data_IF_785603396796
#
_entry.id   IF_785603396796
#
_cell.length_a   1.000
_cell.length_b   1.000
_cell.length_c   1.000
_cell.angle_alpha   90.00
_cell.angle_beta   90.00
_cell.angle_gamma   90.00
#
_symmetry.space_group_name_H-M   'P 1'
#
loop_
_entity.id
_entity.type
_entity.pdbx_description
1 polymer ?
#
# COMPACT_ATOMS: atom_id res chain seq x y z
N UNK A 1 33.78 22.03 31.59
CA UNK A 1 33.81 21.44 30.29
C UNK A 1 32.21 20.99 29.83
N UNK A 2 31.71 21.80 28.81
CA UNK A 2 30.52 22.14 28.68
C UNK A 2 30.25 20.64 27.36
N UNK A 3 29.51 19.81 27.53
CA UNK A 3 29.06 18.71 26.74
C UNK A 3 28.29 19.23 25.78
N UNK A 4 28.45 19.72 24.41
CA UNK A 4 27.50 19.76 23.40
C UNK A 4 26.46 18.24 22.99
N UNK A 5 25.31 18.39 23.68
CA UNK A 5 24.03 17.46 23.35
C UNK A 5 24.24 17.31 21.46
N UNK A 6 24.69 16.16 20.74
CA UNK A 6 23.89 16.43 19.43
C UNK A 6 22.86 15.47 19.32
N UNK A 7 21.71 16.55 18.98
CA UNK A 7 20.31 15.79 18.43
C UNK A 7 20.69 15.41 17.20
N UNK A 8 20.55 14.24 17.27
CA UNK A 8 20.53 13.42 16.09
C UNK A 8 19.17 13.26 15.83
N UNK A 9 18.58 14.16 14.54
CA UNK A 9 16.75 13.78 14.32
C UNK A 9 16.61 12.69 13.52
N UNK A 10 16.58 11.54 14.22
CA UNK A 10 16.04 10.55 12.84
C UNK A 10 15.21 11.00 11.68
N UNK A 11 15.26 11.01 11.05
CA UNK A 11 13.92 11.09 9.67
C UNK A 11 13.07 10.46 10.25
N UNK A 12 12.05 10.97 10.08
CA UNK A 12 10.84 10.18 10.14
C UNK A 12 10.27 9.72 9.05
N UNK A 13 9.72 8.05 9.34
CA UNK A 13 9.26 7.52 8.28
C UNK A 13 7.94 7.37 8.21
N UNK A 14 7.68 7.66 6.81
CA UNK A 14 5.94 7.75 6.25
C UNK A 14 5.36 6.29 6.74
N UNK A 15 4.34 6.49 7.36
CA UNK A 15 3.24 5.16 7.19
C UNK A 15 2.79 4.32 6.44
N UNK A 16 2.45 5.27 4.95
CA UNK A 16 2.27 5.02 3.90
C UNK A 16 2.86 5.57 2.79
N UNK A 17 2.68 5.81 1.34
CA UNK A 17 3.33 6.30 0.47
C UNK A 17 1.77 6.45 -0.77
N UNK A 18 1.87 6.84 -1.59
CA UNK A 18 1.41 6.90 -2.99
C UNK A 18 1.36 8.06 -3.42
N UNK A 19 0.65 8.20 -5.30
CA UNK A 19 1.29 9.00 -6.02
C UNK A 19 0.21 10.03 -6.04
N UNK A 20 0.33 10.95 -6.88
CA UNK A 20 -0.65 12.30 -7.20
C UNK A 20 0.41 13.26 -8.34
N UNK A 21 -0.60 13.96 -8.80
CA UNK A 21 -0.14 14.91 -9.86
C UNK A 21 -0.66 15.74 -9.92
N UNK A 22 0.29 16.91 -10.37
CA UNK A 22 -0.06 18.81 -10.56
C UNK A 22 -1.44 18.70 -11.75
N UNK A 23 -2.17 19.28 -11.01
CA UNK A 23 -3.73 19.73 -12.56
C UNK A 23 -3.67 20.93 -11.98
N UNK A 24 -2.68 21.58 -11.47
CA UNK A 24 -3.00 23.17 -11.51
C UNK A 24 -1.62 24.07 -11.87
N UNK A 25 -1.06 25.17 -12.01
CA UNK A 25 0.10 25.65 -12.16
C UNK A 25 0.63 26.31 -10.86
N UNK A 26 -0.53 26.77 -9.78
CA UNK A 26 -0.32 26.95 -8.34
C UNK A 26 -0.22 25.71 -7.33
N UNK A 27 0.35 24.85 -7.61
CA UNK A 27 0.26 23.78 -6.59
C UNK A 27 -0.66 22.94 -6.27
N UNK A 28 -1.96 22.75 -6.73
CA UNK A 28 -2.74 21.76 -5.97
C UNK A 28 -2.48 20.28 -7.28
N UNK A 29 -2.20 19.52 -6.67
CA UNK A 29 -1.82 17.98 -6.41
C UNK A 29 -3.44 16.99 -6.20
N UNK A 30 -3.65 16.49 -6.77
CA UNK A 30 -4.87 15.26 -7.59
C UNK A 30 -4.28 13.52 -6.91
N UNK A 31 -5.20 12.96 -6.14
CA UNK A 31 -4.46 12.04 -5.55
C UNK A 31 -5.77 10.90 -4.99
N UNK A 32 -5.53 10.08 -4.43
CA UNK A 32 -6.77 8.99 -4.12
C UNK A 32 -6.66 9.51 -2.69
N UNK A 33 -8.50 9.75 -2.14
CA UNK A 33 -8.86 9.69 -0.99
C UNK A 33 -8.10 8.70 0.18
N UNK A 34 -7.90 8.24 -0.16
CA UNK A 34 -7.13 6.29 0.78
C UNK A 34 -5.51 6.82 1.04
N UNK A 35 -4.87 7.61 -0.16
CA UNK A 35 -3.46 8.08 0.41
C UNK A 35 -3.25 8.85 1.51
N UNK A 36 -4.31 9.71 1.43
CA UNK A 36 -4.72 10.68 2.32
C UNK A 36 -5.28 10.51 3.63
N UNK A 37 -6.05 9.64 3.81
CA UNK A 37 -7.06 9.32 4.82
C UNK A 37 -6.30 9.10 5.87
N UNK A 38 -6.36 9.46 7.44
CA UNK A 38 -5.68 8.53 8.45
C UNK A 38 -4.34 9.34 8.48
N UNK A 39 -3.70 10.40 7.79
CA UNK A 39 -2.66 10.60 8.17
C UNK A 39 -2.70 12.61 8.95
N UNK A 40 -2.08 12.12 9.81
CA UNK A 40 -1.90 13.68 10.60
C UNK A 40 -1.28 14.46 9.57
N UNK A 41 -0.06 14.06 8.78
CA UNK A 41 0.72 14.77 8.40
C UNK A 41 0.96 14.32 6.68
N UNK A 42 0.36 15.12 5.79
CA UNK A 42 0.91 14.88 3.76
C UNK A 42 1.66 15.22 3.66
N UNK A 43 3.00 14.85 3.22
CA UNK A 43 4.04 15.59 2.46
C UNK A 43 3.85 15.13 1.13
N UNK A 44 4.53 16.02 -0.05
CA UNK A 44 4.75 15.95 -1.06
C UNK A 44 6.39 15.40 -1.24
N UNK A 45 6.78 14.93 -1.95
CA UNK A 45 8.11 14.52 -1.65
C UNK A 45 9.00 15.62 -2.48
N UNK A 46 9.87 16.29 -1.80
CA UNK A 46 10.86 16.98 -2.52
C UNK A 46 10.00 18.79 -2.40
N UNK A 47 8.35 18.92 -2.48
CA UNK A 47 7.87 20.00 -2.47
C UNK A 47 7.90 20.25 -0.90
N UNK A 48 7.58 19.08 0.14
CA UNK A 48 6.95 19.97 1.26
C UNK A 48 5.53 19.38 1.78
N UNK A 49 5.52 20.11 2.62
CA UNK A 49 3.95 19.83 3.32
C UNK A 49 2.85 20.21 2.48
N UNK A 50 2.17 19.60 2.24
CA UNK A 50 0.26 19.38 2.20
C UNK A 50 -0.43 20.59 2.79
N UNK A 51 -0.71 21.50 2.43
CA UNK A 51 -1.54 22.68 3.27
C UNK A 51 -2.93 22.33 3.12
N UNK A 52 -4.20 23.11 2.41
CA UNK A 52 -5.53 22.75 2.36
C UNK A 52 -5.71 21.33 1.71
N UNK A 53 -5.96 19.97 2.41
CA UNK A 53 -6.40 18.87 1.96
C UNK A 53 -7.68 18.88 1.56
N UNK A 54 -8.28 18.69 0.76
CA UNK A 54 -9.71 17.99 0.13
C UNK A 54 -10.31 17.16 -0.22
N UNK A 55 -11.18 16.16 0.16
CA UNK A 55 -11.52 14.84 0.15
C UNK A 55 -12.37 14.58 -0.06
N UNK A 56 -12.87 13.67 -1.05
CA UNK A 56 -13.94 12.75 -1.86
C UNK A 56 -13.78 11.47 -1.06
N UNK A 57 -14.27 10.70 -0.27
CA UNK A 57 -14.33 9.31 0.12
C UNK A 57 -15.36 9.01 -1.15
N UNK A 58 -16.42 9.63 -1.45
CA UNK A 58 -17.18 8.25 -2.13
C UNK A 58 -16.35 7.59 -3.27
N UNK A 59 -15.57 9.15 -4.28
CA UNK A 59 -15.22 8.54 -5.40
C UNK A 59 -13.80 8.29 -5.01
N UNK A 60 -13.31 7.95 -4.08
CA UNK A 60 -11.79 8.21 -3.94
C UNK A 60 -10.92 9.15 -4.33
N UNK A 61 -10.66 10.32 -4.28
CA UNK A 61 -10.02 11.38 -4.87
C UNK A 61 -9.92 12.21 -3.42
N UNK A 62 -8.58 12.72 -3.83
CA UNK A 62 -8.01 14.09 -2.96
C UNK A 62 -7.67 15.24 -3.59
N UNK A 63 -7.49 16.51 -3.14
CA UNK A 63 -6.92 17.61 -3.95
C UNK A 63 -5.57 18.13 -2.64
N UNK A 64 -4.61 18.25 -2.93
CA UNK A 64 -3.67 18.66 -1.88
C UNK A 64 -2.87 20.21 -2.42
N UNK A 65 -3.08 21.02 -1.26
CA UNK A 65 -2.12 22.16 -2.06
C UNK A 65 -0.97 22.53 -1.31
N UNK A 66 -0.31 22.27 -2.72
CA UNK A 66 1.02 22.67 -2.02
C UNK A 66 0.83 24.37 -1.36
N UNK A 67 2.57 24.39 -1.03
CA UNK A 67 2.79 25.49 -0.20
C UNK A 67 2.36 26.79 -0.92
N UNK A 68 2.31 28.19 -0.65
CA UNK A 68 2.06 29.53 -1.87
C UNK A 68 3.65 29.38 -1.84
N UNK A 69 3.50 29.86 -3.17
CA UNK A 69 4.68 30.26 -4.11
C UNK A 69 4.49 28.49 -4.86
N UNK A 70 5.03 28.18 -4.65
CA UNK A 70 5.44 26.83 -5.44
C UNK A 70 4.71 26.60 -6.79
N UNK A 71 5.01 26.84 -8.01
CA UNK A 71 4.93 26.70 -9.25
C UNK A 71 4.89 25.02 -9.30
N UNK A 72 4.07 24.02 -9.92
CA UNK A 72 3.83 23.02 -10.75
C UNK A 72 3.70 22.83 -12.19
N UNK A 73 3.69 22.11 -12.54
CA UNK A 73 3.72 22.03 -14.29
C UNK A 73 2.43 20.89 -14.50
N UNK A 74 1.04 21.55 -14.54
CA UNK A 74 -0.26 20.66 -14.72
C UNK A 74 -0.22 19.62 -16.10
N UNK A 75 -0.71 18.66 -15.24
CA UNK A 75 -1.57 17.45 -16.51
C UNK A 75 -2.65 17.85 -17.05
N UNK A 76 -2.94 18.27 -17.62
CA UNK A 76 -4.30 18.34 -18.98
C UNK A 76 -4.82 16.78 -18.88
N UNK A 77 -6.33 17.36 -18.49
CA UNK A 77 -7.60 16.45 -18.78
C UNK A 77 -8.10 16.08 -20.18
N UNK A 78 -8.28 15.02 -20.53
CA UNK A 78 -9.02 14.94 -21.68
C UNK A 78 -10.48 14.95 -21.79
N UNK A 79 -10.87 15.67 -22.85
CA UNK A 79 -12.24 16.10 -23.12
C UNK A 79 -12.68 14.65 -24.30
N UNK A 80 -12.30 14.10 -24.69
CA UNK A 80 -12.87 13.12 -25.62
C UNK A 80 -13.09 12.29 -25.18
N UNK A 81 -14.09 11.14 -25.77
CA UNK A 81 -14.65 10.13 -25.44
C UNK A 81 -13.23 8.70 -24.99
N UNK A 82 -13.51 8.33 -24.17
CA UNK A 82 -12.78 7.05 -24.32
C UNK A 82 -12.94 6.14 -25.09
N UNK A 83 -11.90 5.47 -25.19
CA UNK A 83 -12.27 4.46 -26.35
C UNK A 83 -11.82 2.77 -25.60
N UNK A 84 -12.73 1.86 -25.65
CA UNK A 84 -12.65 0.05 -25.79
C UNK A 84 -11.15 -0.03 -26.40
N UNK A 85 -10.20 -0.66 -25.78
CA UNK A 85 -8.59 -0.87 -26.45
C UNK A 85 -7.93 0.05 -26.70
N UNK A 86 -8.26 1.20 -26.41
CA UNK A 86 -6.68 2.57 -26.19
C UNK A 86 -5.95 2.72 -25.66
N UNK A 87 -4.78 2.59 -25.78
CA UNK A 87 -3.35 2.08 -25.52
C UNK A 87 -3.02 3.44 -24.30
N UNK A 88 -2.96 2.80 -22.94
CA UNK A 88 -2.62 3.98 -21.95
C UNK A 88 -1.50 3.65 -20.81
N UNK A 89 -0.79 4.70 -20.56
CA UNK A 89 0.61 4.94 -19.57
C UNK A 89 -0.23 5.35 -18.37
N UNK A 90 0.20 4.50 -17.36
CA UNK A 90 0.29 4.50 -15.85
C UNK A 90 1.37 5.05 -15.41
N UNK A 91 1.59 6.32 -14.77
CA UNK A 91 3.04 6.95 -14.21
C UNK A 91 2.60 6.76 -12.21
N UNK A 92 3.76 6.66 -11.75
CA UNK A 92 3.77 6.49 -9.99
C UNK A 92 4.63 6.15 -9.45
N UNK A 93 4.67 5.85 -8.21
CA UNK A 93 6.23 5.47 -7.45
C UNK A 93 5.53 4.32 -6.69
N UNK A 94 5.42 2.77 -7.25
CA UNK A 94 5.47 1.24 -6.99
C UNK A 94 6.30 1.20 -6.31
N UNK A 95 6.09 0.38 -4.51
CA UNK A 95 6.94 -0.38 -3.88
C UNK A 95 7.74 0.15 -3.17
N UNK A 96 7.62 1.39 -2.77
CA UNK A 96 8.40 2.55 -1.84
C UNK A 96 8.94 1.76 -1.05
N UNK A 97 10.29 1.87 -0.73
CA UNK A 97 11.22 0.95 -0.16
C UNK A 97 12.13 -0.59 -0.31
N UNK A 98 11.12 -1.01 -1.64
CA UNK A 98 11.69 -2.10 -2.11
C UNK A 98 12.64 -1.58 -3.31
N UNK A 99 11.83 -0.99 -4.13
CA UNK A 99 12.17 -0.08 -5.28
C UNK A 99 12.83 0.51 -4.78
N UNK A 100 13.73 1.65 -6.31
CA UNK A 100 14.60 2.73 -6.30
C UNK A 100 13.44 3.55 -6.07
N UNK A 101 13.79 5.11 -5.87
CA UNK A 101 13.17 6.51 -5.42
C UNK A 101 12.29 6.74 -7.07
N UNK A 102 12.81 6.18 -8.06
CA UNK A 102 12.63 7.18 -9.04
C UNK A 102 10.69 6.90 -9.50
N UNK A 103 10.44 7.04 -10.87
CA UNK A 103 9.45 7.61 -10.84
C UNK A 103 8.90 6.15 -11.56
N UNK A 104 8.16 5.27 -11.72
CA UNK A 104 7.75 4.43 -12.66
C UNK A 104 6.87 3.79 -13.54
N UNK A 105 7.11 3.54 -14.84
CA UNK A 105 6.24 4.06 -15.67
C UNK A 105 5.53 2.34 -16.29
N UNK A 106 4.37 2.10 -16.52
CA UNK A 106 3.49 0.71 -16.92
C UNK A 106 2.50 1.12 -18.35
N UNK A 107 2.49 0.22 -19.15
CA UNK A 107 2.00 0.70 -20.43
C UNK A 107 0.41 -0.55 -20.82
N UNK A 108 -0.45 -0.35 -20.65
CA UNK A 108 -1.50 -1.01 -21.09
C UNK A 108 -2.73 -0.49 -21.97
N UNK A 109 -4.09 -1.22 -21.97
CA UNK A 109 -5.08 -0.86 -22.65
C UNK A 109 -5.95 -0.22 -21.67
N UNK A 110 -7.33 0.36 -22.25
CA UNK A 110 -8.38 0.04 -21.71
C UNK A 110 -9.12 -1.16 -21.50
N UNK A 111 -9.97 -2.13 -20.94
CA UNK A 111 -9.88 -3.44 -20.99
C UNK A 111 -11.39 -3.16 -21.00
N UNK A 112 -11.99 -2.15 -20.01
CA UNK A 112 -13.51 -2.01 -20.27
C UNK A 112 -14.07 -0.71 -19.89
N UNK A 113 -15.08 -0.19 -20.44
CA UNK A 113 -15.40 1.42 -20.08
C UNK A 113 -16.40 1.25 -18.58
N UNK A 114 -16.80 0.29 -17.58
CA UNK A 114 -16.30 0.55 -16.57
C UNK A 114 -15.85 -0.51 -15.48
N UNK A 115 -16.16 -0.16 -14.24
CA UNK A 115 -15.65 -0.97 -13.25
C UNK A 115 -16.50 -1.86 -12.34
N UNK A 116 -16.40 -2.57 -11.58
CA UNK A 116 -16.70 -3.62 -10.80
C UNK A 116 -18.53 -3.15 -10.68
N UNK A 117 -19.07 -4.38 -10.60
CA UNK A 117 -21.03 -4.03 -10.76
C UNK A 117 -20.99 -2.99 -12.12
N UNK A 118 -20.62 -2.83 -12.95
CA UNK A 118 -20.98 -1.99 -14.18
C UNK A 118 -21.03 -0.27 -13.66
N UNK A 119 -20.37 -0.34 -12.03
CA UNK A 119 -20.00 0.99 -12.13
C UNK A 119 -19.17 1.88 -12.85
N UNK A 120 -19.51 3.23 -13.69
CA UNK A 120 -19.53 3.79 -14.88
C UNK A 120 -18.13 5.10 -14.23
N UNK A 121 -18.01 5.05 -12.68
CA UNK A 121 -17.02 6.07 -12.06
C UNK A 121 -15.69 5.40 -12.54
N UNK A 122 -15.56 4.10 -13.12
CA UNK A 122 -14.25 3.66 -13.45
C UNK A 122 -14.39 3.20 -14.61
N UNK A 123 -13.11 2.85 -14.90
CA UNK A 123 -12.27 2.59 -16.13
C UNK A 123 -11.65 0.98 -15.56
N UNK A 124 -11.52 -0.03 -16.09
CA UNK A 124 -11.11 -1.12 -16.23
C UNK A 124 -9.41 -1.00 -17.32
N UNK A 125 -8.51 -1.42 -16.75
CA UNK A 125 -7.40 -1.05 -17.43
C UNK A 125 -6.18 -2.71 -16.90
N UNK A 126 -5.67 -2.81 -18.41
CA UNK A 126 -4.76 -4.50 -18.06
C UNK A 126 -3.14 -3.39 -17.54
N UNK A 127 -3.09 -2.05 -17.69
CA UNK A 127 -2.24 -1.58 -16.92
C UNK A 127 -1.75 -2.76 -15.47
N UNK A 128 -0.46 -2.75 -15.22
CA UNK A 128 -0.44 -3.08 -13.90
C UNK A 128 0.29 -2.46 -12.97
N UNK A 129 -0.59 -2.19 -11.77
CA UNK A 129 -0.67 -1.26 -10.66
C UNK A 129 -0.30 -2.36 -9.34
N UNK A 130 0.60 -1.30 -8.52
CA UNK A 130 0.83 -2.22 -7.50
C UNK A 130 0.48 -0.49 -6.26
N UNK A 131 0.97 -1.61 -5.01
CA UNK A 131 0.71 -0.62 -3.78
C UNK A 131 1.80 0.46 -4.52
N UNK A 132 0.86 1.79 -3.78
CA UNK A 132 2.37 3.03 -4.26
C UNK A 132 1.54 4.00 -5.64
N UNK A 133 0.94 2.98 -6.47
CA UNK A 133 0.93 3.57 -7.90
C UNK A 133 -0.42 4.30 -7.68
N UNK A 134 -1.31 3.84 -6.57
CA UNK A 134 -2.47 4.94 -6.04
C UNK A 134 -2.32 6.30 -5.79
N UNK A 135 -3.27 6.94 -6.91
CA UNK A 135 -3.42 8.30 -6.99
C UNK A 135 -2.36 9.11 -8.24
N UNK A 136 -2.10 8.00 -8.87
CA UNK A 136 -0.98 8.11 -10.13
C UNK A 136 -1.81 8.70 -11.47
N UNK A 137 -1.13 9.31 -12.34
CA UNK A 137 -2.02 9.92 -13.62
C UNK A 137 -2.13 8.40 -14.26
N UNK A 138 -3.38 8.02 -15.08
CA UNK A 138 -3.32 7.51 -16.38
C UNK A 138 -3.78 7.61 -17.70
N UNK A 139 -2.48 8.32 -18.11
CA UNK A 139 -2.62 8.80 -19.65
C UNK A 139 -2.45 8.37 -21.13
N UNK A 140 -3.05 8.93 -22.00
CA UNK A 140 -3.67 8.54 -23.19
C UNK A 140 -1.86 8.87 -23.97
N UNK A 141 -2.11 8.47 -25.34
CA UNK A 141 -0.80 8.48 -25.92
C UNK A 141 -0.82 9.88 -26.45
N UNK A 142 -1.32 10.92 -26.18
CA UNK A 142 -0.71 12.34 -26.36
C UNK A 142 -0.59 13.02 -25.09
N UNK A 143 -0.51 12.28 -24.02
CA UNK A 143 0.35 12.68 -22.70
C UNK A 143 -0.90 13.17 -22.13
N UNK A 144 -2.51 13.28 -22.20
CA UNK A 144 -3.65 13.64 -21.55
C UNK A 144 -4.04 12.55 -20.75
N UNK A 145 -4.78 13.19 -19.07
CA UNK A 145 -5.24 12.32 -18.30
C UNK A 145 -6.39 11.98 -18.43
N UNK A 146 -6.74 10.61 -19.03
CA UNK A 146 -7.94 10.09 -18.63
C UNK A 146 -8.40 8.93 -17.80
N UNK A 147 -8.08 8.93 -16.52
CA UNK A 147 -7.94 8.30 -15.24
C UNK A 147 -7.31 8.54 -14.45
N UNK A 148 -7.21 8.19 -13.11
CA UNK A 148 -6.44 8.04 -11.52
C UNK A 148 -6.36 6.56 -11.44
N UNK A 149 -5.80 5.85 -11.47
CA UNK A 149 -4.69 4.51 -10.43
C UNK A 149 -5.76 4.88 -9.62
N UNK A 150 -5.79 3.63 -9.36
CA UNK A 150 -6.98 2.63 -7.71
C UNK A 150 -6.32 1.45 -7.65
N UNK A 151 -5.69 1.49 -6.51
CA UNK A 151 -5.30 -0.62 -6.31
C UNK A 151 -6.35 -0.88 -5.47
N UNK A 152 -6.99 -0.34 -4.81
CA UNK A 152 -7.85 -0.68 -3.80
C UNK A 152 -9.44 -1.38 -4.11
N UNK A 153 -9.40 -0.55 -5.46
CA UNK A 153 -10.65 -1.70 -6.27
C UNK A 153 -9.95 -3.58 -6.68
N UNK A 154 -8.96 -3.46 -6.76
CA UNK A 154 -8.28 -4.11 -7.37
C UNK A 154 -7.96 -5.43 -6.06
N UNK A 155 -7.57 -4.98 -5.43
CA UNK A 155 -8.17 -5.37 -3.76
C UNK A 155 -9.23 -6.08 -3.44
N UNK A 156 -10.18 -5.46 -3.53
CA UNK A 156 -11.30 -5.12 -3.19
C UNK A 156 -11.99 -6.69 -3.78
N UNK A 157 -11.90 -6.27 -5.56
CA UNK A 157 -11.94 -7.45 -6.16
C UNK A 157 -11.52 -8.94 -5.82
N UNK A 158 -10.42 -8.89 -6.10
CA UNK A 158 -9.69 -10.18 -5.00
C UNK A 158 -10.32 -10.48 -3.39
N UNK A 159 -10.84 -9.03 -2.24
CA UNK A 159 -11.39 -9.80 -1.71
C UNK A 159 -12.55 -10.60 -1.56
N UNK A 160 -13.06 -10.16 -2.95
CA UNK A 160 -15.18 -10.40 -2.91
C UNK A 160 -15.09 -11.44 -4.00
N UNK A 161 -14.11 -12.02 -4.74
CA UNK A 161 -14.25 -13.22 -5.49
C UNK A 161 -13.06 -14.68 -5.15
N UNK A 162 -12.18 -14.10 -4.38
CA UNK A 162 -11.42 -15.36 -4.03
C UNK A 162 -10.28 -15.29 -5.20
N UNK A 163 -10.51 -14.71 -6.11
CA UNK A 163 -9.62 -14.46 -7.27
C UNK A 163 -8.64 -13.46 -7.81
N UNK A 164 -7.57 -13.61 -7.90
CA UNK A 164 -6.46 -12.15 -7.89
C UNK A 164 -6.71 -12.24 -9.59
N UNK A 165 -7.06 -11.45 -10.19
CA UNK A 165 -7.24 -11.03 -11.78
C UNK A 165 -6.24 -10.76 -12.18
N UNK A 166 -5.48 -11.50 -13.23
CA UNK A 166 -4.03 -11.01 -13.47
C UNK A 166 -4.27 -9.92 -14.43
N UNK A 167 -4.36 -8.55 -14.80
CA UNK A 167 -4.66 -7.72 -15.62
C UNK A 167 -5.81 -7.22 -15.70
N UNK A 168 -6.38 -6.94 -14.31
CA UNK A 168 -7.27 -6.40 -14.12
C UNK A 168 -7.29 -5.37 -13.01
N UNK A 169 -6.84 -4.15 -13.79
CA UNK A 169 -6.60 -3.25 -12.67
C UNK A 169 -7.64 -2.40 -13.30
N UNK A 170 -7.91 -0.74 -11.93
CA UNK A 170 -9.03 -0.02 -12.42
C UNK A 170 -7.98 1.35 -12.23
N UNK A 171 -9.13 2.19 -12.48
CA UNK A 171 -8.45 3.69 -12.18
C UNK A 171 -10.05 4.61 -12.31
N UNK A 172 -10.03 5.27 -11.68
CA UNK A 172 -10.75 6.50 -11.43
C UNK A 172 -10.87 7.27 -12.98
N UNK A 173 -12.26 7.71 -13.37
CA UNK A 173 -11.88 8.35 -15.09
C UNK A 173 -11.82 9.58 -14.58
N UNK A 174 -11.29 10.21 -15.23
CA UNK A 174 -11.16 12.02 -14.74
C UNK A 174 -11.66 13.18 -15.02
N UNK A 175 -13.38 12.42 -15.57
CA UNK A 175 -14.39 13.03 -15.58
C UNK A 175 -15.24 13.19 -14.28
N UNK A 176 -15.05 11.72 -13.23
CA UNK A 176 -15.09 12.16 -12.14
C UNK A 176 -14.14 13.07 -10.94
N UNK A 177 -13.29 13.30 -11.39
CA UNK A 177 -11.91 14.21 -11.06
C UNK A 177 -12.26 15.35 -11.41
N UNK A 178 -12.69 15.67 -12.58
CA UNK A 178 -13.08 16.99 -13.03
C UNK A 178 -14.69 17.65 -12.57
N UNK A 179 -15.59 16.93 -12.00
CA UNK A 179 -16.74 16.99 -11.02
C UNK A 179 -16.42 17.48 -9.73
N UNK A 180 -15.08 16.93 -9.11
CA UNK A 180 -15.25 16.85 -7.57
C UNK A 180 -14.15 18.36 -7.78
N UNK A 181 -13.13 18.50 -8.90
CA UNK A 181 -12.00 19.78 -8.73
C UNK A 181 -13.06 20.52 -8.98
N UNK A 182 -14.55 21.17 -9.74
CA UNK A 182 -15.10 21.71 -10.10
C UNK A 182 -16.02 22.45 -8.56
N UNK A 183 -16.46 20.85 -8.14
CA UNK A 183 -17.31 21.05 -6.93
C UNK A 183 -16.59 21.48 -5.38
N UNK A 184 -14.99 21.96 -5.82
CA UNK A 184 -14.29 22.72 -4.87
C UNK A 184 -13.65 23.72 -5.60
N UNK A 185 -14.30 24.06 -6.98
CA UNK A 185 -13.34 25.74 -6.93
C UNK A 185 -12.32 25.31 -7.48
N UNK A 186 -11.11 24.57 -7.52
CA UNK A 186 -10.10 24.02 -8.37
C UNK A 186 -10.08 24.26 -10.10
N UNK A 187 -9.64 24.57 -10.92
CA UNK A 187 -9.15 25.38 -11.99
C UNK A 187 -8.75 24.06 -12.61
N UNK A 188 -8.73 23.74 -13.86
CA UNK A 188 -9.19 22.61 -14.70
C UNK A 188 -8.75 22.79 -15.78
N UNK A 189 -7.15 22.16 -16.02
CA UNK A 189 -6.31 22.33 -17.68
C UNK A 189 -6.89 21.06 -18.41
N UNK A 190 -7.77 21.85 -19.73
CA UNK A 190 -7.63 21.03 -20.86
C UNK A 190 -7.23 21.02 -21.60
N UNK A 191 -6.75 19.41 -22.39
CA UNK A 191 -6.16 18.94 -23.72
C UNK A 191 -6.86 19.84 -24.41
N UNK A 192 -6.11 20.62 -25.47
CA UNK A 192 -6.84 21.51 -26.90
C UNK A 192 -6.71 20.23 -27.86
N UNK A 193 -8.23 20.25 -28.25
CA UNK A 193 -8.46 19.46 -29.50
C UNK A 193 -7.85 19.38 -31.24
N UNK A 194 -7.08 20.33 -30.95
CA UNK A 194 -6.04 20.47 -32.11
C UNK A 194 -5.37 19.29 -32.78
N UNK A 195 -6.85 18.76 -34.22
CA UNK A 195 -6.32 17.71 -34.69
C UNK A 195 -4.81 17.38 -35.78
N UNK A 196 -4.48 18.42 -35.69
CA UNK A 196 -2.90 18.70 -36.41
C UNK A 196 -1.82 18.08 -35.58
N UNK A 197 -2.17 17.16 -34.88
CA UNK A 197 -0.71 16.67 -34.09
C UNK A 197 0.27 15.88 -34.86
N UNK A 198 1.26 16.43 -35.22
CA UNK A 198 2.69 15.48 -36.32
C UNK A 198 2.27 14.70 -34.90
N UNK A 199 3.47 13.35 -35.81
CA UNK A 199 3.48 11.93 -35.77
C UNK A 199 3.17 11.49 -34.19
N UNK A 200 2.44 10.77 -33.41
CA UNK A 200 2.57 10.58 -31.90
C UNK A 200 4.02 10.65 -31.29
N UNK A 201 4.19 11.04 -30.26
CA UNK A 201 4.78 11.12 -29.47
C UNK A 201 5.61 9.26 -28.96
N UNK A 202 6.57 9.03 -28.81
CA UNK A 202 6.98 7.97 -28.27
C UNK A 202 6.18 7.87 -26.93
N UNK A 203 6.32 6.39 -26.19
CA UNK A 203 5.87 6.16 -24.57
C UNK A 203 7.43 7.26 -23.93
N UNK A 204 8.16 6.92 -24.43
CA UNK A 204 9.39 7.58 -23.33
C UNK A 204 9.39 8.96 -23.62
N UNK A 205 8.66 9.94 -24.29
CA UNK A 205 8.86 11.03 -25.19
C UNK A 205 7.82 11.59 -24.01
N UNK A 206 6.55 10.67 -24.35
CA UNK A 206 5.14 11.04 -23.14
C UNK A 206 5.70 11.10 -21.84
N UNK A 207 6.36 9.73 -21.45
CA UNK A 207 6.97 9.84 -19.77
C UNK A 207 8.14 10.67 -19.05
N UNK A 208 8.87 11.34 -20.37
CA UNK A 208 9.55 12.38 -19.74
C UNK A 208 8.75 13.58 -20.00
N UNK A 209 7.97 13.64 -20.59
CA UNK A 209 7.30 14.91 -20.39
C UNK A 209 6.23 15.16 -19.38
N UNK A 210 5.66 14.29 -19.02
CA UNK A 210 4.52 13.57 -17.70
C UNK A 210 5.31 13.70 -16.70
N UNK A 211 6.48 12.97 -16.66
CA UNK A 211 7.02 13.04 -15.26
C UNK A 211 7.15 13.44 -14.24
N UNK A 212 7.79 15.16 -15.10
CA UNK A 212 7.99 16.37 -13.99
C UNK A 212 6.71 16.71 -13.07
N UNK A 213 5.36 16.37 -13.77
CA UNK A 213 4.51 16.59 -12.72
C UNK A 213 3.66 15.48 -11.94
N UNK A 214 4.43 14.26 -12.00
CA UNK A 214 3.88 12.94 -11.05
C UNK A 214 5.15 12.81 -9.29
N UNK A 215 3.81 13.25 -8.52
CA UNK A 215 4.90 13.41 -7.13
C UNK A 215 4.40 12.20 -6.15
N UNK A 216 5.46 11.96 -5.64
CA UNK A 216 5.07 10.65 -4.47
C UNK A 216 4.53 11.85 -3.25
N UNK A 217 3.41 11.03 -2.70
CA UNK A 217 2.47 11.03 -1.41
C UNK A 217 2.89 10.50 -0.53
N UNK A 218 3.52 10.97 0.98
CA UNK A 218 3.96 10.47 2.20
C UNK A 218 2.99 10.92 2.83
N UNK A 219 2.44 10.00 3.53
CA UNK A 219 1.64 9.86 4.59
C UNK A 219 2.23 9.83 5.88
N UNK A 220 2.42 10.74 6.83
CA UNK A 220 2.71 10.36 8.52
C UNK A 220 1.58 10.25 9.23
N UNK A 221 1.66 9.21 10.50
CA UNK A 221 0.06 9.08 11.53
C UNK A 221 0.89 9.62 12.49
N UNK A 222 0.91 8.91 13.51
CA UNK A 222 0.87 9.58 15.10
C UNK A 222 2.46 9.42 14.79
N UNK A 223 2.96 10.33 14.93
CA UNK A 223 4.09 10.43 15.88
C UNK A 223 4.24 10.25 17.38
N UNK A 224 4.73 8.91 17.68
CA UNK A 224 4.96 8.37 19.09
C UNK A 224 6.55 9.17 19.10
N UNK A 225 6.30 10.47 19.81
CA UNK A 225 7.49 11.01 20.25
C UNK A 225 7.95 10.00 21.49
N UNK A 226 9.43 10.03 21.68
CA UNK A 226 9.63 9.88 23.32
C UNK A 226 9.98 10.09 24.28
N UNK A 227 8.59 9.79 25.14
CA UNK A 227 8.35 10.42 26.18
C UNK A 227 9.10 10.93 26.98
N UNK A 228 9.75 12.49 27.18
CA UNK A 228 10.62 12.38 28.87
C UNK A 228 9.61 11.74 29.34
N UNK A 229 9.91 11.47 30.51
CA UNK A 229 9.25 11.61 31.97
C UNK A 229 9.32 12.97 32.65
N UNK A 230 7.91 13.53 32.67
CA UNK A 230 7.73 14.24 33.62
C UNK A 230 6.58 14.12 34.27
N UNK A 231 7.01 13.84 35.56
CA UNK A 231 5.34 13.63 36.86
C UNK A 231 4.80 14.79 36.58
N UNK A 232 3.56 14.77 35.72
CA UNK A 232 2.43 15.18 37.07
C UNK A 232 0.95 15.34 35.79
N UNK A 233 0.01 14.66 36.48
CA UNK A 233 -1.51 14.57 36.55
C UNK A 233 -2.49 14.68 35.40
N UNK A 234 -3.23 13.50 35.06
CA UNK A 234 -4.49 13.59 34.53
C UNK A 234 -4.93 14.24 33.67
N UNK A 235 -4.67 12.96 32.43
CA UNK A 235 -6.23 12.78 31.82
C UNK A 235 -6.34 11.29 31.22
N UNK A 236 -7.49 10.99 30.89
CA UNK A 236 -8.37 9.55 30.72
C UNK A 236 -8.41 9.55 29.46
N UNK A 237 -7.27 8.67 28.53
CA UNK A 237 -7.67 8.32 27.36
C UNK A 237 -7.88 6.24 27.91
N UNK A 238 -8.23 5.22 27.48
CA UNK A 238 -8.16 4.05 27.52
C UNK A 238 -7.00 3.69 27.00
N UNK A 239 -5.65 3.46 27.86
CA UNK A 239 -4.70 2.13 27.35
C UNK A 239 -5.14 1.03 27.54
N UNK A 240 -5.13 0.63 26.22
CA UNK A 240 -5.78 -0.91 26.10
C UNK A 240 -4.41 -1.36 27.01
N UNK A 241 -4.98 -2.29 28.02
CA UNK A 241 -4.26 -2.74 29.07
C UNK A 241 -2.54 -3.72 28.81
N UNK A 242 -1.61 -2.98 28.11
CA UNK A 242 -0.29 -3.84 28.50
C UNK A 242 -0.38 -4.70 27.16
N UNK A 243 -0.59 -3.96 25.70
CA UNK A 243 -0.67 -4.84 24.89
C UNK A 243 0.08 -3.94 23.55
N UNK A 244 0.60 -4.65 22.84
CA UNK A 244 1.58 -3.32 22.09
C UNK A 244 0.46 -4.15 20.75
N UNK A 245 0.16 -3.14 19.65
CA UNK A 245 -0.37 -3.60 18.53
C UNK A 245 0.42 -3.13 17.07
N UNK A 246 0.74 -3.68 16.68
CA UNK A 246 0.91 -3.50 14.86
C UNK A 246 -0.20 -4.26 14.02
N UNK A 247 -0.51 -3.30 13.71
CA UNK A 247 -0.93 -3.38 11.65
C UNK A 247 -0.54 -3.30 10.86
N UNK A 248 -1.07 -4.49 10.43
CA UNK A 248 -0.71 -5.28 9.03
C UNK A 248 0.33 -5.71 8.97
N UNK A 249 0.60 -6.43 10.23
CA UNK A 249 2.01 -8.17 10.59
C UNK A 249 1.04 -8.90 11.32
N UNK A 250 1.62 -9.95 10.89
CA UNK A 250 1.37 -10.84 11.41
C UNK A 250 2.45 -11.72 12.53
N UNK A 251 2.02 -11.86 13.85
CA UNK A 251 3.04 -12.61 14.83
C UNK A 251 2.93 -14.15 14.42
N UNK A 252 4.63 -14.62 14.18
CA UNK A 252 4.49 -15.72 13.78
C UNK A 252 4.80 -17.09 14.64
N UNK A 253 3.93 -18.26 14.09
CA UNK A 253 3.63 -19.14 15.02
C UNK A 253 2.93 -19.20 16.74
N UNK A 254 3.41 -20.53 17.21
CA UNK A 254 3.35 -20.35 18.82
C UNK A 254 1.94 -20.31 18.87
N UNK A 255 0.95 -20.71 17.92
CA UNK A 255 -0.89 -20.95 18.18
C UNK A 255 -1.36 -22.01 18.64
N UNK A 256 -1.53 -21.72 19.95
CA UNK A 256 -2.54 -22.54 20.75
C UNK A 256 -3.90 -22.89 20.78
N UNK A 257 -4.68 -21.66 20.31
CA UNK A 257 -6.28 -21.32 20.16
C UNK A 257 -6.90 -20.89 19.12
N UNK A 258 -7.24 -21.15 18.25
CA UNK A 258 -8.49 -20.86 17.14
C UNK A 258 -9.85 -20.23 17.34
N UNK A 259 -9.99 -18.71 16.79
CA UNK A 259 -11.35 -18.32 17.06
C UNK A 259 -11.91 -17.78 16.03
N UNK A 260 -12.86 -18.11 15.69
CA UNK A 260 -13.63 -17.68 14.60
C UNK A 260 -14.74 -16.68 14.68
N UNK A 261 -14.99 -16.03 13.52
CA UNK A 261 -15.94 -14.89 13.44
C UNK A 261 -15.50 -13.95 14.66
N UNK A 262 -14.63 -13.78 14.90
CA UNK A 262 -14.17 -12.62 15.57
C UNK A 262 -14.06 -11.37 15.01
N UNK A 263 -13.88 -9.80 16.30
CA UNK A 263 -13.97 -8.76 15.73
C UNK A 263 -12.01 -8.32 16.17
N UNK A 264 -11.44 -8.07 16.22
CA UNK A 264 -10.10 -7.30 16.58
C UNK A 264 -10.10 -7.27 17.41
N UNK A 265 -10.62 -6.46 18.53
CA UNK A 265 -11.23 -6.31 19.77
C UNK A 265 -11.46 -7.28 20.68
N UNK A 266 -12.68 -8.17 19.96
CA UNK A 266 -12.64 -9.28 21.03
C UNK A 266 -11.61 -10.44 21.06
N UNK A 267 -10.45 -10.54 19.75
CA UNK A 267 -9.03 -11.22 19.91
C UNK A 267 -8.46 -10.73 20.87
N UNK A 268 -7.98 -9.11 20.90
CA UNK A 268 -7.67 -8.86 21.87
C UNK A 268 -8.37 -8.70 23.24
N UNK A 269 -9.23 -8.56 23.65
CA UNK A 269 -9.72 -9.11 24.77
C UNK A 269 -9.84 -10.39 25.05
N UNK A 270 -9.80 -11.27 23.99
CA UNK A 270 -9.62 -13.37 24.34
C UNK A 270 -8.23 -13.22 24.79
N UNK A 271 -7.32 -12.46 24.15
CA UNK A 271 -5.28 -12.73 24.25
C UNK A 271 -5.59 -12.17 25.89
N UNK A 272 -6.04 -10.87 26.37
CA UNK A 272 -5.71 -10.20 27.66
C UNK A 272 -6.73 -11.33 28.47
N UNK A 273 -7.47 -11.60 28.75
CA UNK A 273 -8.20 -12.55 29.53
C UNK A 273 -7.77 -14.07 30.08
N UNK A 274 -6.48 -14.35 28.99
CA UNK A 274 -5.97 -15.93 29.11
C UNK A 274 -4.46 -15.36 29.59
N UNK A 275 -3.91 -16.08 30.63
CA UNK A 275 -2.73 -15.51 31.33
C UNK A 275 -1.65 -16.58 30.63
N UNK A 276 -1.95 -17.21 29.64
CA UNK A 276 -1.31 -18.25 28.35
C UNK A 276 -0.95 -17.47 27.53
N UNK A 277 -1.91 -16.58 26.94
CA UNK A 277 -1.83 -15.63 26.17
C UNK A 277 -0.45 -14.76 25.60
N UNK A 278 0.69 -14.22 25.03
CA UNK A 278 1.59 -13.90 25.11
C UNK A 278 1.31 -12.64 24.09
N UNK A 279 0.74 -13.54 22.76
CA UNK A 279 0.59 -12.56 21.47
C UNK A 279 -0.97 -13.26 20.76
N UNK A 280 -1.30 -12.38 19.58
CA UNK A 280 -2.70 -12.78 19.02
C UNK A 280 -2.22 -12.54 17.53
N UNK A 281 -3.09 -13.09 16.44
CA UNK A 281 -2.91 -12.51 15.06
C UNK A 281 -4.28 -12.64 14.52
N UNK A 282 -4.78 -11.29 14.32
CA UNK A 282 -6.22 -11.34 13.93
C UNK A 282 -6.31 -11.60 12.38
N UNK A 283 -6.45 -12.65 11.31
CA UNK A 283 -6.47 -12.61 10.40
C UNK A 283 -7.70 -11.46 10.23
N UNK A 284 -7.67 -10.60 9.07
CA UNK A 284 -8.73 -9.95 8.82
C UNK A 284 -9.74 -10.20 7.97
N UNK A 285 -9.01 -10.95 6.73
CA UNK A 285 -9.57 -11.45 5.92
C UNK A 285 -10.79 -12.37 5.91
N UNK A 286 -10.53 -13.53 6.96
CA UNK A 286 -11.29 -14.83 7.23
C UNK A 286 -12.28 -14.36 9.03
N UNK A 287 -11.78 -13.39 9.44
CA UNK A 287 -12.20 -13.07 10.64
C UNK A 287 -11.95 -14.09 11.91
N UNK A 288 -10.81 -14.30 11.68
CA UNK A 288 -10.38 -15.80 12.60
C UNK A 288 -9.12 -15.43 13.52
N UNK A 289 -9.51 -15.29 14.85
CA UNK A 289 -8.10 -15.01 15.86
C UNK A 289 -7.55 -16.45 16.18
N UNK A 290 -5.59 -15.89 16.18
CA UNK A 290 -4.92 -16.57 16.76
C UNK A 290 -4.30 -16.46 18.12
N UNK A 291 -4.72 -17.17 19.07
CA UNK A 291 -4.27 -16.71 20.39
C UNK A 291 -2.94 -17.49 20.31
N UNK A 292 -1.67 -16.95 20.67
CA UNK A 292 -0.67 -17.49 20.83
C UNK A 292 0.44 -17.62 22.36
N UNK A 293 1.17 -18.44 22.42
CA UNK A 293 1.98 -18.48 23.87
C UNK A 293 2.92 -17.81 23.55
N UNK A 294 3.65 -17.86 22.71
CA UNK A 294 4.70 -17.01 23.06
C UNK A 294 4.79 -15.84 21.61
N UNK A 295 5.56 -15.33 21.60
CA UNK A 295 6.07 -14.50 20.17
C UNK A 295 7.54 -13.79 20.30
N UNK A 296 8.26 -14.26 18.69
CA UNK A 296 9.51 -13.76 18.59
C UNK A 296 9.90 -12.98 17.49
N UNK A 297 9.18 -13.54 16.30
CA UNK A 297 9.32 -12.45 15.21
C UNK A 297 7.41 -11.92 14.77
N UNK A 298 7.40 -10.82 13.88
CA UNK A 298 6.67 -10.22 12.93
C UNK A 298 7.34 -10.46 11.65
N UNK A 299 6.16 -10.61 10.89
CA UNK A 299 6.37 -10.63 9.67
C UNK A 299 5.55 -9.34 8.93
N UNK A 300 5.97 -8.86 7.51
CA UNK A 300 4.36 -7.42 7.31
C UNK A 300 3.60 -9.00 6.73
N UNK A 301 2.54 -8.78 6.76
CA UNK A 301 1.10 -9.08 6.25
C UNK A 301 -0.02 -8.85 6.49
N UNK A 302 -0.37 -8.01 5.38
CA UNK A 302 -1.58 -7.21 4.72
C UNK A 302 -3.39 -7.14 5.80
N UNK A 303 -3.32 -8.70 5.83
CA UNK A 303 -4.53 -9.30 5.65
C UNK A 303 -4.18 -9.94 7.11
N UNK A 304 -3.20 -8.96 8.09
CA UNK A 304 -3.35 -9.75 9.28
C UNK A 304 -3.11 -8.10 10.19
N UNK A 305 -3.41 -8.36 11.79
CA UNK A 305 -2.63 -7.38 12.92
C UNK A 305 -2.72 -8.17 13.67
N UNK A 306 -2.11 -7.55 14.62
CA UNK A 306 -1.58 -8.16 15.99
C UNK A 306 -1.27 -7.89 16.81
N UNK A 307 -1.41 -8.13 17.88
CA UNK A 307 -0.69 -7.66 19.21
C UNK A 307 -0.28 -8.73 20.41
N UNK A 308 0.60 -8.36 21.16
CA UNK A 308 1.59 -8.74 22.23
C UNK A 308 1.81 -7.84 23.14
N UNK A 309 1.88 -8.95 24.31
CA UNK A 309 2.31 -8.24 25.78
C UNK A 309 3.37 -6.98 25.65
N UNK A 310 3.32 -5.70 26.33
CA UNK A 310 4.20 -4.87 26.48
C UNK A 310 5.79 -5.08 27.55
N UNK A 311 5.32 -6.70 27.52
CA UNK A 311 7.24 -7.12 28.71
C UNK A 311 7.64 -7.33 27.65
N UNK A 312 7.25 -8.00 26.29
CA UNK A 312 7.73 -9.10 25.54
C UNK A 312 8.32 -7.92 24.35
N UNK A 313 8.02 -6.68 24.10
CA UNK A 313 8.69 -5.60 23.71
C UNK A 313 9.78 -5.40 22.69
N UNK A 314 10.84 -5.79 23.90
CA UNK A 314 12.40 -6.08 23.47
C UNK A 314 12.90 -7.38 22.75
N UNK A 315 12.14 -8.17 22.96
CA UNK A 315 12.11 -10.17 22.06
C UNK A 315 11.97 -9.85 20.95
N UNK A 316 10.49 -9.67 21.08
CA UNK A 316 10.16 -9.40 19.44
C UNK A 316 11.05 -8.57 18.10
N UNK A 317 11.24 -9.50 17.24
CA UNK A 317 12.09 -9.04 15.99
C UNK A 317 11.30 -8.63 15.27
N UNK A 318 11.19 -6.78 14.62
CA UNK A 318 10.58 -6.82 13.18
C UNK A 318 11.36 -7.49 11.91
N UNK A 319 10.48 -8.12 11.35
CA UNK A 319 11.38 -9.00 9.83
C UNK A 319 10.87 -7.81 9.11
N UNK A 320 11.89 -8.45 7.98
CA UNK A 320 11.60 -7.57 6.44
C UNK A 320 10.94 -8.65 5.67
N UNK A 321 10.56 -9.83 6.10
CA UNK A 321 9.83 -10.68 5.14
C UNK A 321 8.27 -10.29 4.87
N UNK A 322 7.62 -10.36 3.81
CA UNK A 322 6.51 -10.38 3.79
C UNK A 322 5.39 -11.40 3.57
N UNK A 323 4.50 -11.86 4.14
CA UNK A 323 3.63 -12.96 3.58
C UNK A 323 2.36 -12.83 2.80
N UNK A 324 2.06 -13.61 2.09
CA UNK A 324 1.14 -14.16 1.32
C UNK A 324 0.53 -15.61 1.28
N UNK A 325 -0.90 -15.08 1.25
CA UNK A 325 -1.74 -16.59 1.65
C UNK A 325 -2.15 -16.84 0.20
N UNK A 326 -2.59 -18.01 -0.19
CA UNK A 326 -2.43 -18.66 -1.43
C UNK A 326 -1.81 -18.30 -2.69
N UNK A 327 -0.54 -18.38 -2.33
CA UNK A 327 0.47 -17.65 -3.43
C UNK A 327 2.02 -18.93 -3.20
N UNK A 328 2.24 -19.05 -4.43
CA UNK A 328 3.37 -19.70 -5.09
C UNK A 328 4.80 -19.21 -5.49
N UNK A 329 5.87 -19.48 -5.16
CA UNK A 329 7.35 -18.68 -6.57
C UNK A 329 7.69 -19.98 -7.35
N UNK A 330 7.49 -20.02 -8.33
CA UNK A 330 8.25 -20.76 -9.12
C UNK A 330 9.24 -20.53 -9.12
N UNK A 331 10.11 -22.12 -9.15
CA UNK A 331 11.21 -21.91 -9.15
C UNK A 331 12.08 -21.44 -7.73
N UNK A 332 14.10 -21.46 -8.14
CA UNK A 332 15.00 -21.07 -7.08
C UNK A 332 15.04 -22.38 -6.22
N UNK A 333 14.34 -23.50 -6.05
CA UNK A 333 14.26 -24.36 -4.81
C UNK A 333 15.42 -25.17 -4.65
N UNK A 334 16.35 -24.70 -3.43
CA UNK A 334 17.19 -25.42 -3.43
C UNK A 334 17.69 -26.86 -1.98
N UNK A 335 16.07 -26.32 -1.32
CA UNK A 335 15.87 -27.01 0.15
C UNK A 335 14.49 -27.45 0.19
N UNK A 336 14.33 -28.73 0.68
CA UNK A 336 12.80 -28.96 0.78
C UNK A 336 12.49 -30.01 2.23
N UNK A 337 11.61 -29.41 3.21
CA UNK A 337 11.93 -30.11 4.30
C UNK A 337 10.46 -30.32 4.34
N UNK A 338 9.74 -32.14 4.39
CA UNK A 338 9.00 -32.29 4.83
C UNK A 338 8.30 -32.46 6.14
N UNK A 339 7.27 -32.55 6.72
CA UNK A 339 6.77 -32.54 8.04
C UNK A 339 7.08 -31.56 8.91
N UNK A 340 7.09 -30.01 8.49
CA UNK A 340 7.20 -29.05 9.31
C UNK A 340 6.20 -28.41 9.18
N UNK A 341 5.97 -26.85 9.78
CA UNK A 341 5.21 -25.77 9.53
C UNK A 341 5.61 -24.62 9.18
N UNK A 342 4.60 -23.96 9.14
CA UNK A 342 4.89 -22.30 8.50
C UNK A 342 6.22 -21.53 9.49
N UNK A 343 5.86 -21.98 10.88
CA UNK A 343 7.30 -21.21 11.27
C UNK A 343 8.16 -21.80 11.48
N UNK A 344 8.44 -23.46 11.59
CA UNK A 344 9.81 -23.76 10.92
C UNK A 344 10.46 -23.41 9.54
N UNK A 345 9.97 -23.47 8.46
CA UNK A 345 9.56 -23.17 7.40
C UNK A 345 10.54 -21.60 7.26
N UNK A 346 9.80 -20.56 8.09
CA UNK A 346 9.98 -19.23 8.11
C UNK A 346 11.76 -18.88 8.90
N UNK A 347 11.87 -19.94 9.70
CA UNK A 347 12.84 -20.32 10.64
C UNK A 347 14.12 -20.57 9.91
N UNK A 348 14.03 -21.39 9.46
CA UNK A 348 14.73 -21.98 8.22
C UNK A 348 15.19 -21.40 7.32
N UNK A 349 14.32 -20.04 6.48
CA UNK A 349 14.76 -19.27 5.58
C UNK A 349 15.50 -18.16 6.64
N UNK A 350 15.50 -17.71 7.87
CA UNK A 350 15.85 -16.38 8.37
C UNK A 350 17.28 -17.09 8.59
N UNK A 351 17.06 -18.40 9.07
CA UNK A 351 18.84 -18.46 9.25
C UNK A 351 19.88 -19.44 8.18
N UNK A 352 19.40 -19.24 6.74
CA UNK A 352 20.18 -19.64 5.91
C UNK A 352 20.11 -18.05 4.92
N UNK A 353 21.60 -17.62 4.89
CA UNK A 353 21.65 -16.67 4.03
C UNK A 353 21.59 -16.52 2.69
N UNK A 354 21.22 -18.23 2.54
CA UNK A 354 20.96 -18.26 0.49
C UNK A 354 19.38 -18.11 0.81
N UNK A 355 19.08 -18.18 1.56
CA UNK A 355 17.56 -18.17 1.06
C UNK A 355 16.83 -16.96 1.24
N UNK A 356 15.82 -16.38 0.13
CA UNK A 356 15.46 -15.13 -0.40
C UNK A 356 13.92 -15.35 -0.41
N UNK A 357 13.30 -16.64 -0.50
CA UNK A 357 11.78 -17.13 -0.06
C UNK A 357 11.52 -18.66 0.17
N UNK A 358 10.44 -18.47 0.67
CA UNK A 358 9.84 -20.57 0.81
C UNK A 358 8.41 -19.70 0.58
N UNK A 359 8.70 -21.22 0.17
CA UNK A 359 6.89 -21.71 -0.08
C UNK A 359 6.55 -22.78 0.76
N UNK A 360 5.49 -22.66 1.66
CA UNK A 360 4.52 -23.73 2.49
C UNK A 360 3.05 -24.02 2.45
N UNK A 361 3.33 -25.65 1.93
CA UNK A 361 2.36 -26.21 1.41
C UNK A 361 1.55 -26.79 3.02
N UNK A 362 0.48 -26.25 3.22
CA UNK A 362 -0.35 -26.12 4.51
C UNK A 362 -0.84 -27.83 4.54
N UNK A 363 -1.27 -28.04 3.85
CA UNK A 363 -2.10 -29.58 3.48
C UNK A 363 -0.81 -30.69 3.77
N UNK A 364 0.14 -30.26 2.82
CA UNK A 364 1.31 -31.40 3.17
C UNK A 364 2.06 -30.90 4.03
N UNK A 365 2.16 -29.97 4.75
CA UNK A 365 3.29 -29.91 5.36
C UNK A 365 4.78 -29.54 5.23
N UNK A 366 4.34 -28.81 3.94
CA UNK A 366 5.99 -29.27 3.20
C UNK A 366 6.91 -27.99 3.18
N UNK A 367 7.73 -27.13 3.31
CA UNK A 367 8.48 -26.30 3.05
C UNK A 367 9.56 -26.45 2.01
N UNK A 368 9.46 -25.12 1.08
CA UNK A 368 10.41 -25.06 -0.04
C UNK A 368 11.09 -23.88 0.47
N UNK A 369 13.03 -24.26 0.03
CA UNK A 369 13.27 -22.62 0.71
C UNK A 369 13.86 -22.51 -0.82
N UNK A 370 13.56 -21.15 -1.45
CA UNK A 370 14.36 -20.48 -2.24
C UNK A 370 15.36 -19.78 -2.19
N UNK A 371 16.36 -19.86 -3.26
CA UNK A 371 17.60 -18.94 -3.04
C UNK A 371 17.26 -17.87 -4.21
N UNK A 372 16.08 -17.86 -4.97
CA UNK A 372 15.84 -16.62 -6.53
C UNK A 372 14.24 -16.31 -5.89
N UNK A 373 14.54 -15.18 -6.18
CA UNK A 373 12.50 -14.50 -6.44
C UNK A 373 12.29 -14.61 -7.77
N UNK A 374 11.23 -15.33 -7.87
CA UNK A 374 10.91 -15.37 -9.37
C UNK A 374 9.67 -14.23 -9.21
N UNK A 375 8.37 -14.10 -9.72
CA UNK A 375 6.58 -13.54 -10.25
C UNK A 375 6.12 -15.06 -9.48
N UNK A 376 5.47 -13.97 -8.30
CA UNK A 376 4.61 -14.56 -7.68
C UNK A 376 3.48 -15.27 -8.22
N UNK A 377 2.91 -16.49 -8.23
CA UNK A 377 1.63 -16.68 -8.64
C UNK A 377 0.31 -17.77 -7.90
N UNK A 378 -0.47 -17.44 -8.39
CA UNK A 378 -1.35 -17.70 -6.92
C UNK A 378 -1.56 -19.57 -7.04
N UNK A 379 -1.61 -20.08 -5.66
CA UNK A 379 -2.05 -21.41 -6.05
C UNK A 379 -2.19 -21.47 -4.24
N UNK A 380 -3.77 -22.03 -3.95
CA UNK A 380 -4.03 -22.32 -3.32
C UNK A 380 -3.67 -23.44 -2.15
N UNK A 381 -3.53 -23.29 -0.90
CA UNK A 381 -3.18 -23.82 -0.24
C UNK A 381 -1.25 -23.85 0.26
N UNK A 382 -1.24 -22.82 -0.31
CA UNK A 382 0.48 -22.65 -0.53
C UNK A 382 0.61 -20.83 0.41
N UNK A 383 1.15 -20.97 1.96
CA UNK A 383 1.80 -19.78 2.50
C UNK A 383 2.92 -19.36 1.35
N UNK A 384 3.55 -18.39 0.83
CA UNK A 384 4.49 -17.82 0.32
C UNK A 384 5.29 -16.70 1.67
N UNK A 385 6.25 -16.74 1.86
CA UNK A 385 7.27 -15.47 2.68
C UNK A 385 7.71 -15.33 1.99
N UNK A 386 8.46 -13.72 1.13
CA UNK A 386 9.63 -13.29 1.10
C UNK A 386 10.17 -12.53 1.98
N UNK A 387 11.65 -12.58 1.50
CA UNK A 387 12.44 -11.35 2.16
C UNK A 387 12.96 -9.96 1.65
#
# INVERSE_FOLDING_TARGET
MTGSVVNVTWAETPSSTGSGFAVTDNGWVLTNAHVVNGCQRVEIAKMGKGGDIRVDNHNDLALIKLPDGVKTKPLYLRRNVIRLGEDIIALGFPLDGLLSDSIKMTTGNVSALSGLGNDTRYLQISTPIQPGNSGGPVIDREGHVIGITTAGLSKNFADETGFIAQNVNFAVRATVAEMFMQAQGVSIFYADDDKNVAPHPSTADIAESASPSVYKILCFGEETLPQQVSSDETDKQSEDAGMVIQNDHDAIGFDYKTLKEKSFNECSQACQGESRCQAFTYNKRFRVCLLKDDVVALIINQDADCGYHTDRKNEVRMTNFTAFSDMDLAGGDYKHIDDTSYFSCFMGCIGDKRCKAFSFITKKKQCWLKNNIGEPHGKKGVELGMK
#
